data_IF_902838438705
#
_entry.id   IF_902838438705
#
_cell.length_a   1.000
_cell.length_b   1.000
_cell.length_c   1.000
_cell.angle_alpha   90.00
_cell.angle_beta   90.00
_cell.angle_gamma   90.00
#
_symmetry.space_group_name_H-M   'P 1'
#
loop_
_entity.id
_entity.type
_entity.pdbx_description
1 polymer ?
#
# COMPACT_ATOMS: atom_id res chain seq x y z
N UNK A 1 26.98 -10.81 3.22
CA UNK A 1 26.27 -10.40 2.07
C UNK A 1 24.96 -11.36 2.05
N UNK A 2 23.85 -11.35 2.54
CA UNK A 2 22.58 -12.05 1.96
C UNK A 2 22.17 -11.98 0.29
N UNK A 3 22.61 -12.96 -0.70
CA UNK A 3 22.54 -12.63 -1.85
C UNK A 3 21.03 -13.03 -2.13
N UNK A 4 20.32 -11.93 -2.71
CA UNK A 4 18.40 -11.97 -3.41
C UNK A 4 18.70 -13.36 -4.90
N UNK A 5 18.35 -14.46 -4.71
CA UNK A 5 17.94 -15.50 -5.68
C UNK A 5 17.54 -14.81 -7.19
N UNK A 6 17.91 -15.33 -8.08
CA UNK A 6 16.92 -14.83 -9.28
C UNK A 6 15.90 -15.10 -9.12
N UNK A 7 14.98 -16.08 -8.61
CA UNK A 7 13.86 -16.92 -8.73
C UNK A 7 13.20 -15.41 -7.36
N UNK A 8 13.95 -15.23 -6.54
CA UNK A 8 13.05 -14.24 -5.38
C UNK A 8 12.97 -12.97 -5.51
N UNK A 9 13.60 -12.22 -6.64
CA UNK A 9 14.02 -11.30 -7.38
C UNK A 9 12.94 -11.61 -8.15
N UNK A 10 12.62 -12.29 -8.80
CA UNK A 10 11.18 -12.14 -9.67
C UNK A 10 9.95 -12.15 -8.98
N UNK A 11 10.18 -13.10 -8.09
CA UNK A 11 9.22 -12.84 -6.89
C UNK A 11 8.90 -11.64 -6.53
N UNK A 12 9.41 -11.09 -6.24
CA UNK A 12 9.42 -9.56 -5.46
C UNK A 12 9.15 -8.54 -6.66
N UNK A 13 9.64 -9.20 -8.01
CA UNK A 13 9.07 -7.89 -9.40
C UNK A 13 7.83 -7.70 -9.69
N UNK A 14 7.27 -9.26 -9.41
CA UNK A 14 5.50 -9.82 -10.05
C UNK A 14 4.68 -9.45 -8.87
N UNK A 15 5.07 -8.65 -7.69
CA UNK A 15 4.14 -8.08 -6.83
C UNK A 15 4.10 -6.76 -7.33
N UNK A 16 5.19 -5.77 -8.20
CA UNK A 16 4.33 -4.72 -8.47
C UNK A 16 3.70 -4.26 -9.76
N UNK A 17 3.22 -3.37 -9.63
CA UNK A 17 2.37 -2.89 -10.73
C UNK A 17 3.57 -1.75 -11.86
N UNK A 18 2.95 -2.80 -13.14
CA UNK A 18 3.84 -1.55 -13.78
C UNK A 18 5.68 -1.66 -13.75
N UNK A 19 5.94 -2.66 -13.03
CA UNK A 19 7.37 -2.84 -13.12
C UNK A 19 7.99 -2.90 -14.52
N UNK A 20 7.90 -3.43 -15.55
CA UNK A 20 8.42 -3.81 -16.84
C UNK A 20 7.76 -2.67 -17.86
N UNK A 21 6.91 -2.38 -17.46
CA UNK A 21 6.35 -1.59 -19.03
C UNK A 21 5.00 -0.56 -18.18
N UNK A 22 5.40 1.11 -18.94
CA UNK A 22 4.53 1.46 -18.70
C UNK A 22 3.84 1.34 -19.81
N UNK A 23 2.03 1.43 -19.04
CA UNK A 23 1.01 1.44 -19.68
C UNK A 23 1.04 2.49 -21.10
N UNK A 24 1.81 3.63 -20.92
CA UNK A 24 1.61 4.62 -22.30
C UNK A 24 2.76 4.61 -23.08
N UNK A 25 4.19 4.30 -22.50
CA UNK A 25 5.25 4.08 -23.67
C UNK A 25 6.28 2.26 -23.64
N UNK A 26 5.32 1.12 -23.15
CA UNK A 26 5.64 0.18 -23.16
C UNK A 26 7.19 -0.25 -22.20
N UNK A 27 7.81 -1.17 -22.82
CA UNK A 27 9.13 -1.55 -21.65
C UNK A 27 9.82 -0.22 -21.08
N UNK A 28 9.85 -0.75 -19.91
CA UNK A 28 10.49 0.49 -19.00
C UNK A 28 11.30 -0.25 -17.77
N UNK A 29 12.35 0.14 -17.60
CA UNK A 29 13.45 0.76 -15.94
C UNK A 29 12.65 1.73 -15.65
N UNK A 30 12.32 1.22 -14.10
CA UNK A 30 11.86 3.12 -13.42
C UNK A 30 13.18 3.36 -12.57
N UNK A 31 13.73 4.36 -12.82
CA UNK A 31 14.92 4.79 -11.92
C UNK A 31 14.58 5.73 -10.98
N UNK A 32 13.56 6.62 -11.38
CA UNK A 32 13.13 7.84 -10.58
C UNK A 32 12.41 7.70 -8.74
N UNK A 33 12.88 6.33 -8.27
CA UNK A 33 12.65 6.10 -6.58
C UNK A 33 12.62 6.87 -6.37
N UNK A 34 13.26 8.15 -5.95
CA UNK A 34 13.47 9.50 -5.29
C UNK A 34 12.36 10.14 -5.50
N UNK A 35 11.35 10.71 -6.87
CA UNK A 35 10.67 10.78 -7.14
C UNK A 35 8.73 10.60 -6.82
N UNK A 36 8.89 9.18 -6.88
CA UNK A 36 7.66 8.24 -7.05
C UNK A 36 8.53 6.94 -6.65
N UNK A 37 7.30 6.07 -5.93
CA UNK A 37 7.46 4.77 -6.29
C UNK A 37 6.42 3.67 -7.00
N UNK A 38 6.77 2.61 -7.64
CA UNK A 38 6.26 1.58 -7.89
C UNK A 38 5.31 1.01 -6.83
N UNK A 39 4.39 0.98 -7.10
CA UNK A 39 3.16 0.52 -6.03
C UNK A 39 3.10 -0.89 -6.20
N UNK A 40 2.95 -1.50 -4.98
CA UNK A 40 2.50 -3.31 -4.75
C UNK A 40 0.74 -3.35 -5.24
N UNK A 41 0.77 -4.39 -6.32
CA UNK A 41 -0.72 -4.87 -6.97
C UNK A 41 -1.52 -4.98 -5.83
N UNK A 42 -1.21 -5.54 -4.63
CA UNK A 42 -2.39 -5.64 -3.70
C UNK A 42 -2.53 -4.17 -2.98
N UNK A 43 -1.86 -3.08 -2.65
CA UNK A 43 -1.59 -1.73 -2.50
C UNK A 43 -3.03 -1.00 -3.80
N UNK A 44 -2.71 -1.50 -5.23
CA UNK A 44 -3.58 -0.66 -5.97
C UNK A 44 -5.31 -1.59 -5.39
N UNK A 45 -5.40 -3.06 -5.29
CA UNK A 45 -6.52 -3.63 -5.07
C UNK A 45 -7.16 -2.96 -3.56
N UNK A 46 -6.44 -2.91 -2.45
CA UNK A 46 -7.29 -2.13 -1.28
C UNK A 46 -7.40 -0.65 -1.50
N UNK A 47 -6.59 0.06 -2.42
CA UNK A 47 -6.54 1.50 -2.45
C UNK A 47 -8.25 1.55 -2.87
N UNK A 48 -8.48 0.82 -4.59
CA UNK A 48 -9.86 0.73 -4.96
C UNK A 48 -11.00 0.05 -4.62
N UNK A 49 -10.67 -1.49 -3.28
CA UNK A 49 -11.73 -1.70 -2.72
C UNK A 49 -12.27 -0.81 -1.77
N UNK A 50 -11.43 0.35 -0.93
CA UNK A 50 -11.85 1.26 0.30
C UNK A 50 -12.69 2.23 -0.42
N UNK A 51 -12.01 2.63 -1.89
CA UNK A 51 -12.57 4.10 -3.07
C UNK A 51 -13.94 3.77 -3.53
N UNK A 52 -14.57 2.59 -3.72
CA UNK A 52 -15.42 2.18 -4.09
C UNK A 52 -16.59 2.13 -2.70
N UNK A 53 -16.31 2.28 -1.55
CA UNK A 53 -17.14 2.12 -0.26
C UNK A 53 -17.75 3.51 0.10
N UNK A 54 -19.24 3.78 -0.10
CA UNK A 54 -19.77 5.62 -0.06
C UNK A 54 -19.98 5.93 1.20
N UNK A 55 -19.83 4.89 2.19
CA UNK A 55 -19.60 5.71 3.58
C UNK A 55 -18.74 6.34 3.78
N UNK A 56 -19.44 7.21 4.96
CA UNK A 56 -17.88 8.18 5.52
C UNK A 56 -17.17 7.67 6.71
N UNK A 57 -16.54 7.92 7.74
CA UNK A 57 -16.20 7.78 9.34
C UNK A 57 -16.81 8.92 9.89
N UNK A 58 -17.94 8.79 11.31
CA UNK A 58 -18.08 9.07 12.08
C UNK A 58 -19.60 9.49 11.74
N UNK A 59 -20.08 8.99 10.67
CA UNK A 59 -21.16 8.38 10.78
C UNK A 59 -22.57 7.22 11.69
N UNK A 60 -23.53 7.33 12.33
CA UNK A 60 -23.96 5.94 13.09
C UNK A 60 -24.52 4.88 12.37
N UNK A 61 -23.95 4.31 11.77
CA UNK A 61 -24.36 3.32 10.31
C UNK A 61 -23.44 2.20 10.88
N UNK A 62 -23.51 0.99 9.91
CA UNK A 62 -22.48 -0.17 10.28
C UNK A 62 -21.46 0.22 8.98
N UNK A 63 -21.57 0.80 8.55
CA UNK A 63 -20.41 0.77 7.48
C UNK A 63 -19.29 1.89 7.84
N UNK A 64 -19.73 2.98 8.65
CA UNK A 64 -19.07 3.83 8.90
C UNK A 64 -17.97 3.10 10.00
N UNK A 65 -18.81 2.40 10.90
CA UNK A 65 -18.30 1.53 12.12
C UNK A 65 -16.64 0.82 12.14
N UNK A 66 -17.40 -0.11 10.68
CA UNK A 66 -16.49 -1.03 9.93
C UNK A 66 -14.86 0.10 9.43
N UNK A 67 -15.55 0.78 9.00
CA UNK A 67 -13.99 1.47 8.13
C UNK A 67 -13.09 2.67 9.51
N UNK A 68 -14.16 2.49 10.32
CA UNK A 68 -13.09 3.23 11.72
C UNK A 68 -12.54 2.15 12.48
N UNK A 69 -13.05 1.05 11.95
CA UNK A 69 -12.24 0.02 12.74
C UNK A 69 -11.00 -0.57 12.48
N UNK A 70 -11.01 -0.30 11.20
CA UNK A 70 -9.86 -1.03 9.61
C UNK A 70 -9.07 0.65 9.91
N UNK A 71 -9.34 1.63 9.72
CA UNK A 71 -8.42 3.04 9.81
C UNK A 71 -7.92 3.01 11.22
N UNK A 72 -8.40 2.43 12.87
CA UNK A 72 -7.74 2.36 14.07
C UNK A 72 -6.78 1.33 13.46
N UNK A 73 -7.11 -0.17 13.28
CA UNK A 73 -6.15 -0.70 12.87
C UNK A 73 -5.10 -0.80 12.11
N UNK A 74 -5.10 0.33 10.97
CA UNK A 74 -3.90 0.41 10.31
C UNK A 74 -2.84 1.63 10.98
N UNK A 75 -3.12 2.32 11.78
CA UNK A 75 -2.72 3.43 12.85
C UNK A 75 -1.89 2.46 13.85
N UNK A 76 -2.08 1.16 14.61
CA UNK A 76 -1.45 0.34 15.08
C UNK A 76 -0.60 -0.37 14.33
N UNK A 77 -1.12 -0.98 13.13
CA UNK A 77 0.17 -1.79 12.54
C UNK A 77 1.14 -0.35 11.79
N UNK A 78 1.08 0.68 11.72
CA UNK A 78 2.06 1.89 11.94
C UNK A 78 2.92 1.85 13.27
N UNK A 79 2.23 2.22 14.12
CA UNK A 79 2.62 2.32 15.63
C UNK A 79 3.99 0.87 15.59
N UNK A 80 3.54 -0.19 15.30
CA UNK A 80 4.70 -1.35 15.14
C UNK A 80 5.55 -1.25 14.51
N UNK A 81 5.45 -0.57 13.01
CA UNK A 81 6.59 -0.40 12.04
C UNK A 81 7.23 0.18 12.45
N UNK A 82 6.51 2.01 13.11
CA UNK A 82 8.05 2.82 13.17
C UNK A 82 8.29 2.30 14.62
N UNK A 83 8.22 1.17 15.64
CA UNK A 83 8.37 1.08 16.74
C UNK A 83 8.09 2.23 17.86
N UNK A 84 6.66 2.86 17.79
CA UNK A 84 6.29 4.24 18.45
C UNK A 84 5.71 4.03 19.33
N UNK A 85 6.23 3.78 20.58
CA UNK A 85 5.34 3.71 21.95
C UNK A 85 4.10 4.76 22.46
N UNK A 86 4.31 6.33 21.77
CA UNK A 86 3.40 7.34 22.04
C UNK A 86 3.21 7.49 20.78
N UNK A 87 2.12 9.53 20.68
CA UNK A 87 2.12 9.56 19.78
C UNK A 87 0.73 9.42 18.92
N UNK A 88 0.36 10.18 18.03
CA UNK A 88 -0.16 9.83 16.28
C UNK A 88 0.40 10.25 15.38
N UNK A 89 -0.29 8.91 14.55
CA UNK A 89 -0.44 9.32 13.02
C UNK A 89 -1.55 10.11 12.51
N UNK A 90 -1.58 11.01 12.04
CA UNK A 90 -2.16 11.48 11.22
C UNK A 90 -1.90 11.30 9.64
N UNK A 91 -3.56 11.59 9.15
CA UNK A 91 -3.33 11.12 7.75
C UNK A 91 -4.62 11.56 7.57
#
# INVERSE_FOLDING_TARGET
MTSITAPLLEEIRNRFAHVDSCPFSGPRVFFENAGGALTLNSVVNTSAKFAAIPDNQGRANTGSKALVAIIKKSKADMRTFFNASNGQFFV
#
